data_IF_003758552633
#
_entry.id   IF_003758552633
#
_cell.length_a   1.000
_cell.length_b   1.000
_cell.length_c   1.000
_cell.angle_alpha   90.00
_cell.angle_beta   90.00
_cell.angle_gamma   90.00
#
_symmetry.space_group_name_H-M   'P 1'
#
loop_
_entity.id
_entity.type
_entity.pdbx_description
1 polymer ?
#
# COMPACT_ATOMS: atom_id res chain seq x y z
N UNK A 1 2.95 21.07 12.95
CA UNK A 1 2.28 19.72 11.92
C UNK A 1 2.76 18.36 12.26
N UNK A 2 1.99 17.31 12.40
CA UNK A 2 1.89 16.10 12.90
C UNK A 2 2.26 15.29 11.97
N UNK A 3 2.67 13.76 12.41
CA UNK A 3 2.81 12.60 11.85
C UNK A 3 1.92 11.74 11.97
N UNK A 4 1.49 11.01 11.26
CA UNK A 4 0.54 9.92 11.63
C UNK A 4 1.10 8.55 11.31
N UNK A 5 0.74 7.99 11.99
CA UNK A 5 1.06 5.90 12.31
C UNK A 5 0.25 5.69 12.26
N UNK A 6 0.05 4.06 11.66
CA UNK A 6 -0.72 2.94 11.85
C UNK A 6 -0.11 1.86 12.04
N UNK A 7 -0.91 0.71 12.34
CA UNK A 7 -0.56 -0.02 12.78
C UNK A 7 -1.23 -0.86 12.02
N UNK A 8 -0.82 -2.46 11.32
CA UNK A 8 -1.03 -3.09 10.50
C UNK A 8 -0.42 -4.05 10.51
N UNK A 9 -1.31 -5.31 10.65
CA UNK A 9 -0.97 -6.75 10.46
C UNK A 9 -0.61 -6.65 9.05
N UNK A 10 0.08 -7.93 8.91
CA UNK A 10 0.78 -8.31 7.61
C UNK A 10 0.71 -9.52 7.35
N UNK A 11 0.35 -10.34 6.20
CA UNK A 11 1.06 -11.15 6.15
C UNK A 11 1.31 -11.46 4.35
N UNK A 12 1.47 -12.86 3.88
CA UNK A 12 1.77 -13.00 2.42
C UNK A 12 0.26 -13.50 1.87
N UNK A 13 -0.24 -13.07 0.29
CA UNK A 13 -1.32 -12.83 0.24
C UNK A 13 -1.77 -14.50 -0.16
N UNK A 14 -0.91 -15.34 0.18
CA UNK A 14 -1.30 -16.80 0.30
C UNK A 14 -1.99 -17.37 1.49
N UNK A 15 -1.30 -16.66 2.60
CA UNK A 15 -2.05 -17.04 3.54
C UNK A 15 -1.26 -18.23 4.50
N UNK A 16 0.13 -18.09 3.70
CA UNK A 16 1.17 -18.90 4.02
C UNK A 16 2.34 -18.25 4.94
N UNK A 17 2.73 -19.04 6.23
CA UNK A 17 3.86 -18.03 6.63
C UNK A 17 3.35 -17.40 7.58
N UNK A 18 4.50 -16.36 8.44
CA UNK A 18 4.14 -16.18 9.56
C UNK A 18 3.58 -14.47 8.87
N UNK A 19 2.52 -13.80 10.42
CA UNK A 19 2.40 -12.60 10.03
C UNK A 19 3.42 -11.97 11.33
N UNK A 20 2.70 -10.45 10.42
CA UNK A 20 3.71 -9.42 11.11
C UNK A 20 3.48 -8.08 11.38
N UNK A 21 2.86 -7.83 12.58
CA UNK A 21 2.68 -6.05 13.15
C UNK A 21 3.76 -5.52 12.97
N UNK A 22 2.96 -4.58 12.23
CA UNK A 22 4.11 -3.43 11.62
C UNK A 22 3.47 -1.83 12.00
N UNK A 23 4.46 -1.35 12.52
CA UNK A 23 3.95 0.39 12.83
C UNK A 23 4.03 1.45 11.37
N UNK A 24 3.39 1.74 10.87
CA UNK A 24 3.65 2.73 9.45
C UNK A 24 3.91 4.04 9.74
N UNK A 25 4.04 4.88 9.13
CA UNK A 25 4.44 6.41 8.52
C UNK A 25 3.47 6.54 7.39
N UNK A 26 2.01 6.92 7.92
CA UNK A 26 1.23 6.92 7.09
C UNK A 26 1.70 8.20 5.75
N UNK A 27 2.08 8.12 4.76
CA UNK A 27 2.23 9.35 3.45
C UNK A 27 1.54 9.09 2.10
N UNK A 28 0.71 9.73 2.06
CA UNK A 28 -0.33 9.88 0.96
C UNK A 28 -0.08 10.70 -0.34
N UNK A 29 1.65 11.08 -0.25
CA UNK A 29 1.91 11.52 -1.56
C UNK A 29 3.23 10.46 -1.97
N UNK A 30 3.18 9.14 -1.17
CA UNK A 30 3.74 8.14 -1.91
C UNK A 30 3.27 7.28 -1.88
N UNK A 31 3.54 6.67 -3.86
CA UNK A 31 1.96 6.04 -4.34
C UNK A 31 1.91 4.52 -4.24
N UNK A 32 3.22 4.14 -3.62
CA UNK A 32 3.10 2.52 -3.13
C UNK A 32 3.79 2.61 -1.40
N UNK A 33 3.39 1.58 -1.00
CA UNK A 33 3.86 0.85 0.86
C UNK A 33 5.05 0.79 0.47
N UNK A 34 6.04 0.83 1.20
CA UNK A 34 7.08 0.96 1.93
C UNK A 34 7.57 -0.46 2.64
N UNK A 35 8.13 -1.45 2.51
CA UNK A 35 8.21 -2.54 3.62
C UNK A 35 9.86 -2.83 3.70
N UNK A 36 10.55 -2.34 5.20
CA UNK A 36 11.92 -2.32 5.34
C UNK A 36 12.32 -3.85 4.81
N UNK A 37 13.88 -4.36 4.67
CA UNK A 37 14.15 -5.26 4.11
C UNK A 37 13.71 -6.57 5.16
N UNK A 38 13.80 -6.50 6.77
CA UNK A 38 13.44 -7.43 7.83
C UNK A 38 12.35 -7.56 7.43
N UNK A 39 11.48 -6.93 7.33
CA UNK A 39 9.91 -7.16 7.57
C UNK A 39 9.39 -8.00 6.30
N UNK A 40 9.93 -8.05 5.10
CA UNK A 40 9.93 -8.76 3.57
C UNK A 40 10.16 -9.34 3.46
N UNK A 41 11.23 -9.84 4.21
CA UNK A 41 12.34 -10.77 4.09
C UNK A 41 11.74 -11.68 5.19
N UNK A 42 11.31 -11.35 6.70
CA UNK A 42 10.83 -12.20 7.43
C UNK A 42 9.44 -12.33 7.15
N UNK A 43 8.62 -11.89 5.99
CA UNK A 43 6.92 -12.62 5.62
C UNK A 43 7.41 -13.59 4.84
N UNK A 44 8.53 -13.67 4.09
CA UNK A 44 9.07 -14.51 2.93
C UNK A 44 8.16 -13.79 1.59
N UNK A 45 7.87 -12.64 1.40
CA UNK A 45 7.83 -12.08 0.63
C UNK A 45 8.85 -12.28 -0.66
N UNK A 46 8.05 -12.50 -1.95
CA UNK A 46 9.12 -11.96 -3.47
C UNK A 46 8.91 -11.42 -4.28
N UNK A 47 9.97 -10.79 -4.62
CA UNK A 47 10.36 -9.72 -5.98
C UNK A 47 9.00 -10.53 -7.02
N UNK A 48 8.31 -9.75 -7.95
CA UNK A 48 7.24 -10.19 -8.34
C UNK A 48 7.58 -8.92 -9.90
N UNK A 49 8.04 -8.11 -9.59
CA UNK A 49 8.40 -7.16 -11.08
C UNK A 49 9.30 -6.16 -10.52
N UNK A 50 9.85 -5.53 -11.33
CA UNK A 50 10.72 -4.31 -11.41
C UNK A 50 10.12 -3.21 -11.78
N UNK A 51 10.33 -2.00 -10.85
CA UNK A 51 8.94 -0.79 -11.15
C UNK A 51 10.20 0.28 -10.97
N UNK A 52 10.46 1.15 -12.50
CA UNK A 52 11.18 2.55 -11.65
C UNK A 52 10.37 3.44 -11.03
N UNK A 53 10.94 4.32 -10.32
CA UNK A 53 10.19 5.27 -9.73
C UNK A 53 11.17 6.55 -9.67
N UNK A 54 10.73 7.74 -9.44
CA UNK A 54 11.70 8.82 -9.55
C UNK A 54 11.36 9.26 -8.17
N UNK A 55 12.56 9.65 -7.34
CA UNK A 55 13.31 10.17 -6.66
C UNK A 55 12.52 12.16 -6.35
N UNK A 56 12.73 12.75 -5.24
CA UNK A 56 12.17 13.99 -5.26
C UNK A 56 12.57 15.08 -5.86
N UNK A 57 14.10 14.67 -5.99
CA UNK A 57 15.17 15.48 -6.98
C UNK A 57 14.94 14.97 -8.51
N UNK A 58 14.59 13.58 -8.53
CA UNK A 58 14.37 13.78 -10.20
C UNK A 58 15.23 12.40 -10.78
N UNK A 59 16.09 11.67 -9.55
CA UNK A 59 16.39 10.71 -10.00
C UNK A 59 15.92 9.49 -9.85
N UNK A 60 16.04 8.52 -11.14
CA UNK A 60 15.26 7.48 -11.13
C UNK A 60 15.77 6.50 -10.51
N UNK A 61 14.93 5.11 -9.92
CA UNK A 61 15.82 4.33 -9.09
C UNK A 61 14.75 3.24 -9.26
N UNK A 62 15.29 2.18 -9.24
CA UNK A 62 14.56 0.59 -9.51
C UNK A 62 14.46 0.32 -8.40
N UNK A 63 13.41 -0.33 -8.17
CA UNK A 63 13.04 -1.20 -7.19
C UNK A 63 12.26 -2.75 -7.44
N UNK A 64 12.35 -3.45 -6.70
CA UNK A 64 11.45 -4.37 -6.71
C UNK A 64 10.62 -4.25 -6.11
N UNK A 65 9.02 -4.98 -6.63
CA UNK A 65 7.76 -4.81 -6.05
C UNK A 65 6.99 -6.24 -5.91
N UNK A 66 6.22 -6.43 -4.81
CA UNK A 66 6.04 -7.24 -4.73
C UNK A 66 4.19 -7.47 -4.03
N UNK A 67 3.50 -8.02 -3.40
CA UNK A 67 2.12 -8.07 -3.19
C UNK A 67 2.24 -8.32 -1.74
N UNK A 68 1.26 -7.99 -1.02
CA UNK A 68 1.17 -8.05 0.48
C UNK A 68 -0.32 -8.15 0.94
N UNK A 69 -0.52 -8.83 1.50
CA UNK A 69 -1.93 -8.96 2.55
C UNK A 69 -1.67 -7.93 4.33
N UNK A 70 -2.68 -7.00 4.08
CA UNK A 70 -2.74 -5.58 5.01
C UNK A 70 -3.69 -6.19 5.64
N UNK A 71 -3.79 -5.76 6.97
CA UNK A 71 -5.15 -5.27 7.86
C UNK A 71 -4.91 -4.53 8.77
N UNK A 72 -6.16 -3.19 8.61
CA UNK A 72 -5.34 -2.25 8.94
C UNK A 72 -7.05 -2.17 10.14
N UNK A 73 -7.73 -1.94 11.16
CA UNK A 73 -8.71 -1.49 11.59
C UNK A 73 -10.23 -2.05 10.92
N UNK A 74 -9.67 -3.33 10.86
CA UNK A 74 -10.50 -4.60 10.39
C UNK A 74 -11.15 -4.83 9.09
N UNK A 75 -10.11 -4.03 8.43
CA UNK A 75 -10.28 -3.70 6.79
C UNK A 75 -9.12 -4.75 6.10
N UNK A 76 -9.67 -5.40 5.51
CA UNK A 76 -8.45 -6.42 5.00
C UNK A 76 -8.41 -6.43 3.31
N UNK A 77 -6.81 -6.05 3.12
CA UNK A 77 -6.83 -6.36 1.31
C UNK A 77 -5.61 -6.60 0.84
N UNK A 78 -4.86 -6.91 -0.26
CA UNK A 78 -3.85 -7.24 -0.62
C UNK A 78 -3.42 -5.94 -1.72
N UNK A 79 -2.40 -5.65 -1.64
CA UNK A 79 -2.00 -3.86 -1.89
C UNK A 79 -0.34 -4.11 -2.53
N UNK A 80 -0.18 -3.94 -3.87
CA UNK A 80 1.47 -3.42 -4.00
C UNK A 80 2.40 -3.12 -2.92
N UNK A 81 4.11 -3.76 -2.76
CA UNK A 81 4.28 -3.26 -1.82
C UNK A 81 5.98 -2.94 -2.36
N UNK A 82 6.69 -1.89 -1.83
CA UNK A 82 8.00 -1.74 -2.58
C UNK A 82 8.79 -2.60 -1.34
N UNK A 83 9.66 -3.56 -2.27
CA UNK A 83 10.81 -4.20 -1.22
C UNK A 83 12.25 -3.46 -0.91
N UNK A 84 12.06 -2.81 0.61
CA UNK A 84 12.61 -1.56 0.87
C UNK A 84 14.26 -2.36 1.12
N UNK A 85 15.06 -0.99 1.24
CA UNK A 85 16.44 -1.76 1.64
C UNK A 85 16.28 -1.62 3.19
N UNK A 86 17.53 -1.76 3.97
CA UNK A 86 17.84 -2.24 5.62
C UNK A 86 17.32 -1.17 5.74
N UNK A 87 17.58 0.53 5.51
CA UNK A 87 17.62 1.03 5.98
C UNK A 87 16.12 2.14 5.55
N UNK A 88 15.55 1.51 5.47
CA UNK A 88 13.92 2.09 4.33
C UNK A 88 12.90 2.19 6.17
N UNK A 89 12.54 2.97 5.58
CA UNK A 89 11.20 2.58 6.74
C UNK A 89 10.16 2.67 6.43
N UNK A 90 8.94 1.92 7.28
CA UNK A 90 7.77 1.12 6.83
C UNK A 90 7.06 2.41 6.09
N UNK A 91 6.32 2.62 4.91
CA UNK A 91 5.83 3.57 4.42
C UNK A 91 4.13 2.98 4.23
N UNK A 92 3.12 4.09 5.00
CA UNK A 92 1.80 3.31 4.40
C UNK A 92 1.46 4.20 2.85
N UNK A 93 1.58 4.15 1.66
CA UNK A 93 1.03 4.72 0.56
C UNK A 93 -0.05 4.92 -0.16
N UNK A 94 -0.43 5.34 -1.03
CA UNK A 94 -1.83 6.15 -1.09
C UNK A 94 -2.73 4.64 -1.92
N UNK A 95 -1.57 4.01 -2.82
CA UNK A 95 -2.60 2.58 -3.24
C UNK A 95 -3.53 1.76 -1.79
N UNK A 96 -2.19 1.24 -0.58
CA UNK A 96 -2.67 0.55 -0.10
C UNK A 96 -3.67 1.53 0.54
N UNK A 97 -4.10 2.77 1.17
CA UNK A 97 -5.03 3.10 1.69
C UNK A 97 -6.27 3.17 1.35
N UNK A 98 -6.35 3.69 -0.13
CA UNK A 98 -7.29 3.42 -1.17
C UNK A 98 -7.87 2.32 -1.18
N UNK A 99 -6.86 1.13 -1.92
CA UNK A 99 -7.48 -0.55 -1.66
C UNK A 99 -8.20 -0.70 -0.27
N UNK A 100 -7.86 -0.14 1.11
CA UNK A 100 -8.51 -0.40 1.90
C UNK A 100 -10.03 0.13 2.14
N UNK A 101 -9.67 0.98 1.54
CA UNK A 101 -10.95 2.22 1.75
C UNK A 101 -10.73 2.85 2.88
N UNK A 102 -9.64 3.28 3.12
CA UNK A 102 -9.14 4.56 4.04
C UNK A 102 -8.20 5.69 3.51
N UNK A 103 -8.56 6.66 4.34
CA UNK A 103 -8.10 8.13 3.49
C UNK A 103 -7.64 8.64 4.76
N UNK A 104 -6.39 9.79 4.64
CA UNK A 104 -5.80 10.11 5.78
C UNK A 104 -6.32 11.92 5.34
N UNK A 105 -7.14 12.36 6.70
CA UNK A 105 -7.69 13.57 6.81
C UNK A 105 -6.35 14.44 6.93
N UNK A 106 -5.99 15.51 6.14
CA UNK A 106 -4.97 16.21 5.80
C UNK A 106 -5.17 17.27 7.42
N UNK A 107 -6.50 17.80 7.99
CA UNK A 107 -6.53 18.47 8.80
C UNK A 107 -6.42 17.74 10.08
N UNK A 108 -7.34 16.76 10.32
CA UNK A 108 -6.66 16.13 12.47
C UNK A 108 -6.25 14.96 12.02
N UNK A 109 -5.25 15.03 10.83
CA UNK A 109 -4.29 13.51 10.62
C UNK A 109 -5.31 12.43 11.35
N UNK A 110 -5.84 12.46 11.04
CA UNK A 110 -6.73 10.77 11.47
C UNK A 110 -7.03 10.02 10.27
N UNK A 111 -7.00 8.69 10.16
CA UNK A 111 -7.35 7.48 9.45
C UNK A 111 -8.70 7.57 9.18
N UNK A 112 -9.52 7.55 8.26
CA UNK A 112 -10.51 7.73 8.04
C UNK A 112 -11.58 6.69 6.80
N UNK A 113 -12.51 6.31 7.29
CA UNK A 113 -12.94 5.62 6.24
C UNK A 113 -13.23 6.37 4.62
N UNK A 114 -13.01 6.09 3.88
CA UNK A 114 -12.89 6.45 2.35
C UNK A 114 -14.46 6.25 1.86
N UNK A 115 -15.40 7.62 1.45
CA UNK A 115 -16.30 7.50 0.78
C UNK A 115 -15.92 7.00 -0.80
N UNK A 116 -16.33 5.61 -0.97
CA UNK A 116 -16.17 4.68 -1.98
C UNK A 116 -17.58 5.21 -3.32
N UNK A 117 -17.13 5.64 -4.32
CA UNK A 117 -18.24 6.00 -5.28
C UNK A 117 -18.09 4.85 -6.46
N UNK A 118 -19.31 4.19 -6.77
CA UNK A 118 -18.93 3.57 -8.84
C UNK A 118 -19.86 4.01 -9.39
N UNK A 119 -19.00 4.42 -10.88
CA UNK A 119 -20.10 5.24 -11.53
C UNK A 119 -21.30 4.03 -12.47
N UNK A 120 -22.14 4.28 -12.78
CA UNK A 120 -23.25 3.51 -13.00
C UNK A 120 -23.19 3.75 -14.86
N UNK A 121 -22.96 2.72 -15.04
CA UNK A 121 -22.58 2.51 -16.64
C UNK A 121 -23.84 1.76 -17.27
N UNK A 122 -24.58 2.91 -18.51
CA UNK A 122 -25.45 2.04 -18.90
C UNK A 122 -25.10 0.88 -19.91
N UNK A 123 -25.91 -0.29 -19.58
CA UNK A 123 -25.28 -1.33 -20.52
C UNK A 123 -25.57 -1.22 -22.30
N UNK A 124 -26.36 -0.04 -22.92
CA UNK A 124 -26.36 0.01 -24.33
C UNK A 124 -24.94 0.61 -24.77
N UNK A 125 -24.28 1.15 -23.97
CA UNK A 125 -23.14 2.11 -24.50
C UNK A 125 -22.07 0.58 -25.10
N UNK A 126 -21.62 -0.16 -24.07
CA UNK A 126 -21.04 -1.44 -23.71
C UNK A 126 -21.62 -2.25 -24.80
N UNK A 127 -22.67 -2.78 -25.15
CA UNK A 127 -23.57 -3.34 -25.43
C UNK A 127 -22.65 -3.46 -27.43
N UNK A 128 -22.95 -1.84 -27.81
CA UNK A 128 -22.55 -1.49 -28.74
C UNK A 128 -21.06 -1.47 -29.68
N UNK A 129 -20.46 -1.72 -28.60
CA UNK A 129 -18.91 -1.29 -28.75
C UNK A 129 -18.21 -2.68 -28.67
N UNK A 130 -18.66 -3.73 -28.44
CA UNK A 130 -18.17 -4.90 -28.87
C UNK A 130 -18.49 -5.56 -30.47
#
# INVERSE_FOLDING_TARGET
MGVTYVQARLRRPDGRGPTRNVRFLVDSGVIYSVLPEEIWRGLRLRAERQVEFTLADGTPIERSVSECRFEIRGEAATSPVVLGEQHDGALLGAVTLETLGLMLNPLTREILPMRMSLARLRNSHWGKAA
#
